data_IF_559235717250
#
_entry.id   IF_559235717250
#
_cell.length_a   1.000
_cell.length_b   1.000
_cell.length_c   1.000
_cell.angle_alpha   90.00
_cell.angle_beta   90.00
_cell.angle_gamma   90.00
#
_symmetry.space_group_name_H-M   'P 1'
#
loop_
_entity.id
_entity.type
_entity.pdbx_description
1 polymer ?
#
# COMPACT_ATOMS: atom_id res chain seq x y z
N UNK A 1 -21.65 -39.21 27.75
CA UNK A 1 -22.12 -40.47 27.51
C UNK A 1 -21.24 -41.57 28.22
N UNK A 2 -22.09 -41.66 29.71
CA UNK A 2 -21.40 -43.00 30.57
C UNK A 2 -21.21 -44.43 29.50
N UNK A 3 -20.08 -45.17 29.38
CA UNK A 3 -19.75 -46.19 28.69
C UNK A 3 -19.42 -47.04 29.12
N UNK A 4 -19.25 -48.48 28.83
CA UNK A 4 -18.24 -49.70 29.33
C UNK A 4 -16.89 -49.51 29.57
N UNK A 5 -15.99 -49.53 29.84
CA UNK A 5 -14.78 -49.69 29.76
C UNK A 5 -13.95 -50.63 28.07
N UNK A 6 -15.16 -51.43 28.02
CA UNK A 6 -14.91 -51.94 26.79
C UNK A 6 -15.16 -51.30 25.65
N UNK A 7 -16.16 -50.33 25.54
CA UNK A 7 -16.46 -49.64 24.47
C UNK A 7 -15.93 -48.30 24.76
N UNK A 8 -14.90 -47.93 25.60
CA UNK A 8 -14.19 -46.86 25.53
C UNK A 8 -13.20 -47.21 24.99
N UNK A 9 -12.64 -48.70 25.30
CA UNK A 9 -11.08 -49.31 24.55
C UNK A 9 -11.92 -49.39 23.18
N UNK A 10 -12.56 -49.69 22.76
CA UNK A 10 -13.18 -49.42 21.05
C UNK A 10 -13.24 -48.26 20.50
N UNK A 11 -13.25 -47.25 21.37
CA UNK A 11 -13.23 -45.71 20.65
C UNK A 11 -11.93 -45.50 20.57
N UNK A 12 -11.00 -46.09 21.64
CA UNK A 12 -9.80 -45.47 21.74
C UNK A 12 -8.87 -46.28 20.52
N UNK A 13 -9.35 -47.33 19.83
CA UNK A 13 -8.92 -48.41 19.01
C UNK A 13 -9.33 -47.58 17.82
N UNK A 14 -10.57 -47.27 17.50
CA UNK A 14 -10.68 -46.35 16.57
C UNK A 14 -10.32 -44.76 16.19
N UNK A 15 -9.79 -44.57 16.96
CA UNK A 15 -9.50 -43.26 17.43
C UNK A 15 -7.62 -43.15 16.88
N UNK A 16 -7.22 -44.41 17.59
CA UNK A 16 -6.09 -44.90 17.22
C UNK A 16 -5.52 -44.86 15.33
N UNK A 17 -6.76 -46.05 14.93
CA UNK A 17 -6.50 -46.41 13.67
C UNK A 17 -6.68 -44.95 12.54
N UNK A 18 -7.96 -44.18 13.37
CA UNK A 18 -8.24 -42.77 12.46
C UNK A 18 -6.53 -41.82 12.41
N UNK A 19 -6.23 -41.93 13.51
CA UNK A 19 -4.70 -41.26 13.69
C UNK A 19 -3.65 -41.73 12.44
N UNK A 20 -3.57 -43.34 12.97
CA UNK A 20 -2.31 -44.11 12.22
C UNK A 20 -2.12 -43.76 10.77
N UNK A 21 -3.40 -43.43 9.89
CA UNK A 21 -3.37 -43.10 8.54
C UNK A 21 -2.65 -42.10 7.90
N UNK A 22 -1.34 -41.51 7.54
CA UNK A 22 -1.21 -40.26 6.69
C UNK A 22 -2.10 -39.71 5.96
N UNK A 23 -3.19 -39.90 6.35
CA UNK A 23 -4.14 -38.52 6.02
C UNK A 23 -4.82 -37.46 6.84
N UNK A 24 -4.86 -36.37 5.86
CA UNK A 24 -5.06 -35.00 6.24
C UNK A 24 -6.79 -35.29 6.92
N UNK A 25 -6.84 -36.22 7.88
CA UNK A 25 -8.43 -36.08 8.07
C UNK A 25 -8.70 -34.95 9.13
N UNK A 26 -10.22 -34.51 8.35
CA UNK A 26 -10.89 -33.23 9.33
C UNK A 26 -12.01 -33.76 10.22
N UNK A 27 -11.77 -33.48 11.58
CA UNK A 27 -13.23 -34.13 12.55
C UNK A 27 -13.96 -32.99 12.92
N UNK A 28 -15.32 -33.00 13.56
CA UNK A 28 -16.45 -31.70 13.62
C UNK A 28 -15.72 -31.22 15.05
N UNK A 29 -16.30 -30.47 15.80
CA UNK A 29 -16.00 -30.08 17.25
C UNK A 29 -16.73 -31.55 18.23
N UNK A 30 -18.17 -32.21 17.58
CA UNK A 30 -18.77 -33.15 18.14
C UNK A 30 -17.97 -34.43 18.22
N UNK A 31 -16.80 -34.53 17.64
CA UNK A 31 -16.09 -35.78 17.79
C UNK A 31 -16.06 -35.77 19.30
N UNK A 32 -16.32 -37.54 19.41
CA UNK A 32 -16.15 -37.78 20.77
C UNK A 32 -14.78 -38.48 21.77
N UNK A 33 -14.39 -38.10 22.18
CA UNK A 33 -13.26 -38.43 23.22
C UNK A 33 -13.34 -38.85 24.51
N UNK A 34 -13.01 -40.15 24.87
CA UNK A 34 -13.46 -41.10 25.90
C UNK A 34 -12.59 -40.28 26.92
N UNK A 35 -12.54 -40.36 28.59
CA UNK A 35 -12.25 -39.90 29.37
C UNK A 35 -11.85 -40.21 30.10
N UNK A 36 -10.82 -40.08 31.53
CA UNK A 36 -10.64 -41.00 32.76
C UNK A 36 -11.79 -41.56 33.19
N UNK A 37 -12.63 -40.71 33.31
CA UNK A 37 -14.17 -41.67 34.34
C UNK A 37 -14.90 -42.13 33.07
N UNK A 38 -14.86 -42.71 31.80
CA UNK A 38 -15.45 -43.44 30.92
C UNK A 38 -16.78 -42.87 30.92
N UNK A 39 -16.54 -41.63 30.39
CA UNK A 39 -17.36 -40.54 29.74
C UNK A 39 -17.12 -40.89 28.52
N UNK A 40 -17.79 -40.46 27.42
CA UNK A 40 -17.50 -39.81 25.74
C UNK A 40 -18.36 -38.69 26.44
N UNK A 41 -16.87 -37.69 26.03
CA UNK A 41 -17.26 -36.37 25.99
C UNK A 41 -16.96 -35.23 24.52
N UNK A 42 -17.29 -34.43 24.13
CA UNK A 42 -16.83 -34.07 22.72
C UNK A 42 -15.44 -33.22 23.32
N UNK A 43 -14.67 -33.58 21.83
CA UNK A 43 -12.82 -32.80 21.90
C UNK A 43 -13.12 -31.40 22.54
N UNK A 44 -13.97 -30.60 22.33
CA UNK A 44 -13.93 -29.48 22.78
C UNK A 44 -13.75 -29.12 24.11
N UNK A 45 -14.65 -30.21 24.67
CA UNK A 45 -14.69 -30.41 26.49
C UNK A 45 -14.12 -31.02 26.99
N UNK A 46 -12.60 -31.91 26.57
CA UNK A 46 -11.64 -32.26 27.30
C UNK A 46 -10.38 -31.85 27.11
N UNK A 47 -9.65 -32.41 28.03
CA UNK A 47 -8.56 -32.07 27.97
C UNK A 47 -7.06 -32.91 28.17
N UNK A 48 -5.74 -33.50 27.47
CA UNK A 48 -5.11 -34.30 27.22
C UNK A 48 -4.21 -33.43 28.89
N UNK A 49 -3.95 -34.63 29.63
CA UNK A 49 -2.89 -34.01 30.74
C UNK A 49 -1.69 -34.26 30.23
N UNK A 50 -0.73 -33.42 29.65
CA UNK A 50 0.41 -33.41 29.03
C UNK A 50 1.69 -32.77 30.29
N UNK A 51 1.05 -32.27 31.12
CA UNK A 51 1.80 -32.17 32.35
C UNK A 51 1.69 -33.01 33.50
N UNK A 52 0.89 -34.04 33.46
CA UNK A 52 0.98 -35.15 34.33
C UNK A 52 0.59 -34.91 36.06
N UNK A 53 -0.57 -33.87 35.99
CA UNK A 53 -1.13 -33.21 37.34
C UNK A 53 -1.53 -34.39 38.32
N UNK A 54 -0.37 -34.66 38.89
CA UNK A 54 -0.64 -36.02 39.96
C UNK A 54 -1.39 -35.54 41.60
N UNK A 55 -1.32 -34.45 41.55
CA UNK A 55 -1.85 -33.55 42.97
C UNK A 55 -3.38 -32.98 43.08
N UNK A 56 -4.21 -33.81 43.56
CA UNK A 56 -5.45 -33.39 43.36
C UNK A 56 -6.20 -31.76 43.63
N UNK A 57 -4.91 -30.41 43.30
CA UNK A 57 -5.40 -29.25 43.17
C UNK A 57 -5.56 -28.81 41.39
N UNK A 58 -5.83 -30.21 40.84
CA UNK A 58 -5.93 -29.78 39.23
C UNK A 58 -7.33 -29.36 39.24
N UNK A 59 -7.75 -28.27 38.31
CA UNK A 59 -8.58 -27.48 37.93
C UNK A 59 -9.64 -28.97 37.54
N UNK A 60 -11.19 -28.60 37.50
CA UNK A 60 -12.14 -29.18 37.01
C UNK A 60 -12.10 -28.96 35.75
N UNK A 61 -11.19 -29.94 35.00
CA UNK A 61 -10.99 -30.20 33.67
C UNK A 61 -11.55 -31.65 33.55
N UNK A 62 -12.32 -32.20 32.41
CA UNK A 62 -12.41 -33.76 31.87
C UNK A 62 -10.67 -33.63 31.24
N UNK A 63 -10.09 -34.88 32.17
CA UNK A 63 -8.73 -35.70 30.99
C UNK A 63 -9.38 -36.57 30.18
N UNK A 64 -8.76 -36.50 29.39
CA UNK A 64 -9.09 -37.56 28.67
C UNK A 64 -8.56 -39.23 29.19
N UNK A 65 -9.01 -40.18 28.41
CA UNK A 65 -8.55 -41.69 29.07
C UNK A 65 -7.06 -41.78 28.83
N UNK A 66 -6.47 -42.33 29.84
CA UNK A 66 -4.91 -43.00 30.15
C UNK A 66 -4.39 -43.69 28.45
N UNK A 67 -4.78 -44.62 28.30
CA UNK A 67 -5.24 -44.94 27.01
C UNK A 67 -5.15 -43.96 25.74
N UNK A 68 -5.21 -42.60 25.25
CA UNK A 68 -5.01 -41.66 24.29
C UNK A 68 -3.37 -41.32 25.02
N UNK A 69 -2.83 -41.38 23.78
CA UNK A 69 -1.07 -41.43 23.78
C UNK A 69 -1.27 -39.67 23.55
N UNK A 70 0.26 -39.16 23.87
CA UNK A 70 0.62 -37.86 23.37
C UNK A 70 -0.07 -37.53 21.93
N UNK A 71 1.08 -38.14 21.04
CA UNK A 71 1.04 -38.22 19.54
C UNK A 71 -0.48 -37.84 18.94
N UNK A 72 -1.16 -39.30 19.29
CA UNK A 72 -2.64 -39.27 19.13
C UNK A 72 -3.49 -37.97 19.59
N UNK A 73 -2.71 -37.27 20.82
CA UNK A 73 -3.83 -36.48 21.12
C UNK A 73 -3.42 -34.98 20.31
N UNK A 74 -2.25 -34.67 19.81
CA UNK A 74 -1.58 -33.70 18.86
C UNK A 74 -2.14 -33.96 17.63
N UNK A 75 -2.38 -35.23 16.52
CA UNK A 75 -2.87 -35.62 15.78
C UNK A 75 -4.18 -34.76 15.65
N UNK A 76 -4.55 -35.41 16.87
CA UNK A 76 -6.02 -35.06 16.96
C UNK A 76 -6.81 -33.35 17.63
N UNK A 77 -5.72 -33.03 17.60
CA UNK A 77 -5.75 -31.41 18.02
C UNK A 77 -6.71 -31.07 19.66
N UNK A 78 -6.22 -32.28 20.36
CA UNK A 78 -7.22 -31.93 21.94
C UNK A 78 -6.27 -31.00 22.16
N UNK A 79 -6.89 -29.86 23.23
CA UNK A 79 -6.48 -28.92 24.01
C UNK A 79 -5.11 -29.47 25.18
N UNK A 80 -4.09 -29.24 24.73
CA UNK A 80 -3.42 -29.41 26.26
C UNK A 80 -4.04 -28.77 27.81
N UNK A 81 -3.59 -29.71 28.84
CA UNK A 81 -3.93 -29.12 30.39
C UNK A 81 -3.29 -28.22 30.03
N UNK A 82 -2.04 -27.92 30.16
CA UNK A 82 -0.97 -26.43 30.29
C UNK A 82 -1.49 -25.12 29.71
N UNK A 83 -1.95 -25.91 28.69
CA UNK A 83 -2.13 -24.59 27.57
C UNK A 83 -3.54 -24.24 27.85
N UNK A 84 -4.85 -25.26 28.16
CA UNK A 84 -6.16 -24.41 28.74
C UNK A 84 -5.67 -23.65 30.35
N UNK A 85 -5.16 -24.24 31.21
CA UNK A 85 -4.88 -23.81 32.19
C UNK A 85 -4.62 -22.17 32.00
N UNK A 86 -3.67 -22.22 31.01
CA UNK A 86 -3.08 -20.95 30.91
C UNK A 86 -4.09 -19.89 29.79
N UNK A 87 -5.15 -20.31 28.90
CA UNK A 87 -5.92 -19.70 28.39
C UNK A 87 -6.96 -19.36 29.28
N UNK A 88 -7.63 -19.82 30.09
CA UNK A 88 -8.12 -19.41 31.40
C UNK A 88 -8.28 -18.68 32.01
N UNK A 89 -7.10 -18.31 32.37
CA UNK A 89 -6.52 -17.29 33.37
C UNK A 89 -5.68 -16.05 32.41
N UNK A 90 -5.10 -16.22 31.51
CA UNK A 90 -4.49 -15.40 30.68
C UNK A 90 -5.04 -14.02 30.52
N UNK A 91 -4.80 -12.92 30.71
CA UNK A 91 -4.83 -11.60 30.62
C UNK A 91 -4.20 -11.51 29.20
N UNK A 92 -4.73 -10.79 28.21
CA UNK A 92 -4.78 -10.09 26.53
C UNK A 92 -3.76 -9.29 26.62
N UNK A 93 -2.46 -9.70 27.00
CA UNK A 93 -1.42 -9.05 26.88
C UNK A 93 -0.54 -9.06 25.81
N UNK A 94 -0.69 -7.84 24.91
CA UNK A 94 0.38 -7.84 23.87
C UNK A 94 1.26 -6.59 23.53
N UNK A 95 1.91 -6.23 22.87
CA UNK A 95 2.74 -4.93 22.36
C UNK A 95 1.89 -4.68 21.43
N UNK A 96 1.65 -3.34 21.17
CA UNK A 96 0.48 -3.09 19.95
C UNK A 96 1.26 -1.45 20.08
N UNK A 97 1.48 -1.06 18.46
CA UNK A 97 1.33 0.38 17.79
C UNK A 97 0.19 0.81 17.39
N UNK A 98 -0.29 1.40 17.78
CA UNK A 98 -1.58 2.57 17.57
C UNK A 98 -1.25 2.89 16.01
N UNK A 99 -2.06 2.80 14.84
CA UNK A 99 -1.96 3.48 13.78
C UNK A 99 -1.21 5.04 13.88
N UNK A 100 -2.09 5.12 14.45
CA UNK A 100 -1.93 6.80 14.62
C UNK A 100 -0.23 7.20 14.73
N UNK A 101 0.10 6.77 15.98
CA UNK A 101 1.71 6.82 16.44
C UNK A 101 2.31 6.37 15.47
N UNK A 102 2.14 5.43 14.50
CA UNK A 102 3.08 5.23 13.52
C UNK A 102 2.58 6.41 12.22
N UNK A 103 1.60 7.30 11.96
CA UNK A 103 1.70 7.73 11.18
C UNK A 103 2.01 9.30 11.73
N UNK A 104 1.71 9.61 13.07
CA UNK A 104 2.85 10.65 13.82
C UNK A 104 4.37 10.41 13.39
N UNK A 105 4.65 9.54 13.50
CA UNK A 105 6.14 9.26 13.47
C UNK A 105 6.66 9.21 11.81
N UNK A 106 5.59 8.82 11.11
CA UNK A 106 6.20 9.15 9.76
C UNK A 106 5.93 10.77 9.77
N UNK A 107 5.21 11.31 10.40
CA UNK A 107 5.13 13.20 9.84
C UNK A 107 6.30 13.81 10.57
N UNK A 108 6.73 13.14 11.16
CA UNK A 108 8.07 13.80 11.71
C UNK A 108 9.09 13.19 11.62
N UNK A 109 9.28 11.82 10.68
CA UNK A 109 10.42 11.99 9.95
C UNK A 109 10.82 12.62 8.35
N UNK A 110 9.36 12.61 8.02
CA UNK A 110 9.55 13.19 6.42
C UNK A 110 8.86 14.25 6.25
N UNK A 111 9.41 15.01 5.26
CA UNK A 111 8.77 16.54 4.69
C UNK A 111 8.38 16.53 4.50
N UNK A 112 7.17 17.55 4.49
CA UNK A 112 5.75 17.31 3.73
C UNK A 112 5.78 17.09 1.68
N UNK A 113 6.96 18.02 1.25
CA UNK A 113 7.06 17.96 -0.30
C UNK A 113 7.59 16.30 -0.49
N UNK A 114 7.86 15.83 0.30
CA UNK A 114 8.66 13.97 -0.27
C UNK A 114 7.85 13.37 -0.83
N UNK A 115 5.71 13.76 -0.33
CA UNK A 115 4.90 12.68 -0.68
C UNK A 115 5.29 13.29 -2.60
N UNK A 116 5.78 14.35 -2.81
CA UNK A 116 5.78 14.10 -4.21
C UNK A 116 6.59 13.26 -5.16
N UNK A 117 7.70 13.16 -4.48
CA UNK A 117 8.73 11.95 -4.71
C UNK A 117 8.40 10.42 -5.40
N UNK A 118 7.77 10.25 -3.88
CA UNK A 118 7.12 9.00 -3.95
C UNK A 118 6.25 8.30 -4.43
N UNK A 119 5.17 9.54 -5.11
CA UNK A 119 4.53 9.24 -5.93
C UNK A 119 4.84 9.32 -7.51
N UNK A 120 5.27 9.86 -7.53
CA UNK A 120 6.42 9.52 -8.85
C UNK A 120 6.69 8.33 -8.77
N UNK A 121 7.48 7.98 -7.49
CA UNK A 121 7.84 6.74 -7.77
C UNK A 121 7.45 5.82 -8.02
N UNK A 122 5.89 6.01 -6.87
CA UNK A 122 4.84 4.33 -7.06
C UNK A 122 4.36 4.60 -8.29
N UNK A 123 4.36 5.78 -9.09
CA UNK A 123 3.86 5.51 -10.47
C UNK A 123 5.13 4.75 -11.44
N UNK A 124 6.62 5.01 -11.25
CA UNK A 124 7.52 4.64 -12.20
C UNK A 124 6.87 2.88 -11.65
N UNK A 125 7.25 2.50 -10.86
CA UNK A 125 7.25 1.35 -10.21
C UNK A 125 5.74 0.52 -10.43
N UNK A 126 4.76 1.37 -10.67
CA UNK A 126 3.83 0.69 -11.47
C UNK A 126 3.63 0.35 -12.92
N UNK A 127 4.77 1.00 -13.81
CA UNK A 127 5.19 0.86 -14.78
C UNK A 127 4.54 2.52 -15.60
N UNK A 128 4.13 3.25 -15.27
CA UNK A 128 3.70 4.26 -15.77
C UNK A 128 4.56 5.41 -16.46
N UNK A 129 3.50 5.47 -17.44
CA UNK A 129 4.78 6.23 -18.63
C UNK A 129 4.04 8.07 -18.27
N UNK A 130 3.44 8.37 -17.58
CA UNK A 130 2.77 9.91 -17.66
C UNK A 130 2.71 9.68 -16.27
N UNK A 131 2.48 11.34 -15.25
CA UNK A 131 2.32 11.23 -13.96
C UNK A 131 1.83 13.15 -14.34
N UNK A 132 0.80 13.02 -13.24
CA UNK A 132 0.72 14.64 -13.16
C UNK A 132 0.03 14.64 -11.83
N UNK A 133 0.56 15.87 -11.65
CA UNK A 133 0.00 16.69 -10.32
C UNK A 133 -0.77 17.82 -10.56
N UNK A 134 -1.93 17.96 -9.76
CA UNK A 134 -2.69 18.89 -9.94
C UNK A 134 -3.44 19.68 -8.71
N UNK A 135 -3.13 20.75 -8.40
CA UNK A 135 -3.70 21.23 -7.48
C UNK A 135 -5.44 21.85 -8.27
N UNK A 136 -6.02 21.41 -7.55
CA UNK A 136 -7.70 21.26 -7.55
C UNK A 136 -8.62 22.17 -6.68
N UNK A 137 -8.59 23.55 -6.93
CA UNK A 137 -9.18 24.76 -6.26
C UNK A 137 -10.62 24.34 -6.36
N UNK A 138 -11.37 23.66 -6.76
CA UNK A 138 -12.88 23.18 -7.08
C UNK A 138 -13.33 23.18 -5.69
N UNK A 139 -14.32 23.82 -5.32
CA UNK A 139 -15.11 23.54 -3.97
C UNK A 139 -16.37 22.30 -4.58
N UNK A 140 -17.04 21.37 -4.38
CA UNK A 140 -17.99 20.61 -4.40
C UNK A 140 -19.38 20.51 -3.40
N UNK A 141 -18.73 21.53 -2.22
CA UNK A 141 -19.53 21.90 -1.33
C UNK A 141 -20.84 21.69 -1.70
N UNK A 142 -22.11 21.77 -1.71
CA UNK A 142 -23.46 21.78 -1.92
C UNK A 142 -24.48 22.11 -0.58
N UNK A 143 -25.33 22.46 -0.74
CA UNK A 143 -26.09 22.90 0.74
C UNK A 143 -26.86 21.74 1.51
N UNK A 144 -27.24 20.12 0.50
CA UNK A 144 -27.78 18.82 0.68
C UNK A 144 -27.24 18.13 -0.36
N UNK A 145 -25.62 17.53 0.04
CA UNK A 145 -24.86 16.68 -0.64
C UNK A 145 -25.12 15.39 -0.36
N UNK A 146 -25.80 14.53 -1.14
CA UNK A 146 -25.57 13.27 -1.63
C UNK A 146 -24.38 12.38 -1.27
N UNK A 147 -23.90 12.40 0.14
CA UNK A 147 -22.35 12.13 0.14
C UNK A 147 -22.50 10.13 1.41
N UNK A 148 -22.02 10.08 1.62
CA UNK A 148 -21.59 8.75 2.08
C UNK A 148 -22.42 8.54 3.57
N UNK A 149 -21.79 10.12 4.50
CA UNK A 149 -22.65 10.58 5.06
C UNK A 149 -22.34 11.73 5.37
N UNK A 150 -23.07 12.59 6.51
CA UNK A 150 -22.83 14.24 6.60
C UNK A 150 -21.41 14.72 6.85
N UNK A 151 -20.56 13.83 7.74
CA UNK A 151 -19.46 14.16 8.28
C UNK A 151 -18.15 14.22 7.00
N UNK A 152 -18.56 13.69 5.62
CA UNK A 152 -18.03 13.56 4.48
C UNK A 152 -18.04 14.88 3.94
N UNK A 153 -19.03 15.86 4.40
CA UNK A 153 -19.26 17.21 3.60
C UNK A 153 -18.24 18.10 3.67
N UNK A 154 -17.55 18.32 5.05
CA UNK A 154 -15.98 19.16 4.96
C UNK A 154 -14.74 18.34 4.49
N UNK A 155 -15.03 17.55 3.42
CA UNK A 155 -13.68 17.14 2.45
C UNK A 155 -14.08 17.16 1.12
N UNK A 156 -14.69 17.75 0.73
CA UNK A 156 -15.61 18.57 -0.55
C UNK A 156 -14.94 19.16 -0.93
N UNK A 157 -14.34 19.89 -0.64
CA UNK A 157 -13.19 21.42 -0.84
C UNK A 157 -11.41 20.80 -2.12
N UNK A 158 -11.17 21.88 -2.08
CA UNK A 158 -10.05 22.00 -3.04
C UNK A 158 -8.74 20.82 -2.51
N UNK A 159 -8.41 19.69 -3.23
CA UNK A 159 -7.72 18.97 -2.85
C UNK A 159 -6.24 18.63 -3.94
N UNK A 160 -4.92 18.43 -3.61
CA UNK A 160 -3.91 18.10 -4.42
C UNK A 160 -4.61 15.99 -5.08
N UNK A 161 -4.59 16.72 -6.18
CA UNK A 161 -5.02 15.05 -7.20
C UNK A 161 -3.84 15.01 -7.52
N UNK A 162 -3.44 13.39 -7.29
CA UNK A 162 -2.53 12.74 -8.37
C UNK A 162 -2.57 11.88 -9.33
N UNK A 163 -2.56 11.85 -10.36
CA UNK A 163 -3.08 10.65 -11.22
C UNK A 163 -1.58 10.61 -12.12
N UNK A 164 -1.38 8.86 -11.96
CA UNK A 164 -0.80 8.39 -13.66
C UNK A 164 -1.56 7.27 -14.16
N UNK A 165 -1.17 6.59 -15.22
CA UNK A 165 -1.43 5.97 -16.08
C UNK A 165 -1.22 4.61 -15.96
N UNK A 166 -0.87 4.37 -15.39
CA UNK A 166 -0.66 2.59 -14.86
C UNK A 166 -1.69 2.54 -13.76
N UNK A 167 -2.54 0.93 -13.95
CA UNK A 167 -3.54 0.27 -13.01
C UNK A 167 -2.59 -0.20 -12.15
N UNK A 168 -3.96 -0.37 -10.69
CA UNK A 168 -3.42 -1.09 -9.63
C UNK A 168 -4.27 -2.31 -9.84
N UNK A 169 -3.04 -3.11 -9.55
CA UNK A 169 -3.77 -4.68 -8.88
C UNK A 169 -3.95 -4.99 -7.81
N UNK A 170 -4.91 -5.70 -7.56
CA UNK A 170 -5.17 -6.38 -6.31
C UNK A 170 -4.38 -6.38 -5.34
N UNK A 171 -2.97 -6.89 -5.51
CA UNK A 171 -1.82 -6.88 -4.68
C UNK A 171 -1.87 -5.06 -4.36
N UNK A 172 -1.93 -4.18 -5.20
CA UNK A 172 -1.58 -3.12 -5.23
C UNK A 172 -2.19 -2.65 -4.14
N UNK A 173 -3.73 -2.66 -3.85
CA UNK A 173 -4.72 -2.14 -3.06
C UNK A 173 -4.53 -3.11 -1.41
N UNK A 174 -4.13 -3.86 -1.67
CA UNK A 174 -3.49 -4.82 -0.76
C UNK A 174 -2.24 -4.44 0.24
N UNK A 175 -1.27 -3.79 -0.71
CA UNK A 175 -0.15 -3.14 -0.19
C UNK A 175 -0.50 -2.07 0.26
N UNK A 176 -1.22 -1.18 -0.41
CA UNK A 176 -1.77 0.35 0.03
C UNK A 176 -2.78 0.54 1.84
N UNK A 177 -3.21 -0.61 1.60
CA UNK A 177 -4.32 -1.26 3.19
C UNK A 177 -3.29 -1.07 4.39
N UNK A 178 -2.42 -1.53 4.21
CA UNK A 178 -1.34 -2.46 5.20
C UNK A 178 -0.36 -1.31 5.81
N UNK A 179 -0.81 -0.59 6.38
CA UNK A 179 0.14 0.16 6.91
C UNK A 179 1.08 -0.51 7.58
N UNK A 180 2.71 -0.29 7.53
CA UNK A 180 3.62 -0.61 8.02
C UNK A 180 4.04 -2.33 7.92
N UNK A 181 2.86 -3.25 7.62
CA UNK A 181 3.06 -4.66 6.49
C UNK A 181 4.08 -4.42 5.34
N UNK A 182 5.19 -4.34 5.22
CA UNK A 182 5.63 -3.78 3.65
C UNK A 182 5.38 -5.61 3.04
N UNK A 183 4.63 -5.97 2.14
CA UNK A 183 4.06 -6.72 1.35
C UNK A 183 4.72 -6.55 0.22
N UNK A 184 6.11 -5.92 -0.27
CA UNK A 184 6.86 -6.28 -1.14
C UNK A 184 8.25 -7.29 -0.52
N UNK A 185 7.61 -9.06 -0.37
CA UNK A 185 8.61 -9.58 0.18
C UNK A 185 9.34 -10.33 -1.30
N UNK A 186 8.53 -10.29 -2.24
CA UNK A 186 8.71 -11.15 -3.16
C UNK A 186 9.68 -10.25 -4.79
N UNK A 187 9.33 -9.16 -4.43
CA UNK A 187 9.61 -8.38 -6.28
C UNK A 187 10.75 -7.25 -5.23
N UNK A 188 12.13 -7.94 -6.20
CA UNK A 188 13.08 -7.39 -6.16
C UNK A 188 13.39 -5.51 -7.07
N UNK A 189 12.50 -5.62 -8.18
CA UNK A 189 12.45 -4.81 -9.14
C UNK A 189 11.57 -3.22 -9.04
N UNK A 190 11.14 -3.33 -7.77
CA UNK A 190 9.64 -2.13 -7.36
C UNK A 190 10.58 -1.61 -5.84
N UNK A 191 11.06 -0.40 -6.35
CA UNK A 191 11.68 0.80 -5.40
C UNK A 191 10.70 1.44 -4.65
N UNK A 192 11.11 1.00 -3.13
CA UNK A 192 10.10 1.98 -2.02
C UNK A 192 10.59 1.51 -0.81
N UNK A 193 11.33 2.61 0.32
CA UNK A 193 11.00 1.68 1.33
C UNK A 193 9.80 2.44 2.25
N UNK A 194 9.53 0.74 2.09
CA UNK A 194 8.11 -0.09 3.13
C UNK A 194 6.75 1.29 2.66
N UNK A 195 5.62 0.55 3.09
CA UNK A 195 4.35 1.15 2.44
C UNK A 195 4.27 2.40 3.49
N UNK A 196 5.34 2.87 3.89
CA UNK A 196 5.05 4.45 4.63
C UNK A 196 4.94 5.79 3.72
N UNK A 197 5.11 5.73 2.48
CA UNK A 197 5.18 6.86 1.43
C UNK A 197 4.05 7.45 1.16
N UNK A 198 2.88 6.61 0.98
CA UNK A 198 1.96 6.60 0.83
C UNK A 198 1.25 7.51 2.39
N UNK A 199 1.72 7.48 3.35
CA UNK A 199 1.03 7.86 4.94
C UNK A 199 1.92 9.24 4.89
N UNK A 200 2.41 9.29 3.80
CA UNK A 200 3.13 11.18 3.74
C UNK A 200 1.77 11.82 3.37
N UNK A 201 1.08 11.90 2.47
CA UNK A 201 -0.66 11.94 2.26
C UNK A 201 -1.03 13.00 3.81
N UNK A 202 -0.86 12.36 4.79
CA UNK A 202 -1.19 12.75 6.27
C UNK A 202 -0.96 14.14 6.82
N UNK A 203 0.10 14.36 6.26
CA UNK A 203 0.49 16.17 6.41
C UNK A 203 -1.05 17.01 5.74
N UNK A 204 -1.49 16.81 4.59
CA UNK A 204 -2.40 17.39 4.25
C UNK A 204 -3.70 17.19 4.14
N UNK A 205 -4.30 15.89 4.86
CA UNK A 205 -5.39 15.32 4.79
C UNK A 205 -5.49 14.43 6.10
N UNK A 206 -6.83 13.95 7.00
CA UNK A 206 -7.34 13.29 7.34
C UNK A 206 -8.13 11.56 6.32
N UNK A 207 -8.47 12.43 5.52
CA UNK A 207 -9.77 11.15 4.43
C UNK A 207 -8.70 11.30 2.75
N UNK A 208 -7.55 10.55 2.43
CA UNK A 208 -7.11 10.56 1.45
C UNK A 208 -7.74 9.52 0.43
N UNK A 209 -8.07 9.50 0.00
CA UNK A 209 -8.76 7.90 -1.51
C UNK A 209 -7.78 8.43 -2.59
N UNK A 210 -8.36 7.08 -3.00
CA UNK A 210 -7.88 6.53 -4.32
C UNK A 210 -8.90 5.57 -5.42
N UNK A 211 -8.57 6.30 -7.26
CA UNK A 211 -9.72 5.54 -7.91
C UNK A 211 -8.73 4.47 -8.54
N UNK A 212 -8.50 3.33 -9.07
CA UNK A 212 -7.69 2.66 -10.02
C UNK A 212 -9.30 1.60 -10.61
N UNK A 213 -9.43 1.21 -11.92
CA UNK A 213 -10.12 0.39 -12.23
C UNK A 213 -11.17 0.42 -11.89
N UNK A 214 -11.89 -0.68 -11.28
CA UNK A 214 -13.42 -0.05 -11.28
C UNK A 214 -13.54 -0.01 -9.72
N UNK A 215 -12.57 0.29 -8.47
CA UNK A 215 -12.53 0.57 -7.43
C UNK A 215 -12.33 1.86 -7.13
N UNK A 216 -12.76 2.57 -6.16
CA UNK A 216 -12.58 3.68 -5.03
C UNK A 216 -12.54 3.21 -3.67
N UNK A 217 -11.62 3.83 -2.84
CA UNK A 217 -11.11 3.64 -1.89
C UNK A 217 -10.67 4.89 -0.79
N UNK A 218 -11.35 4.90 0.49
CA UNK A 218 -11.11 5.93 1.12
C UNK A 218 -10.60 5.42 2.57
N UNK A 219 -9.27 6.23 2.65
CA UNK A 219 -8.82 6.00 3.98
C UNK A 219 -9.07 6.80 5.47
N UNK A 220 -9.41 6.35 6.76
CA UNK A 220 -9.98 7.45 7.91
C UNK A 220 -9.06 6.54 9.08
N UNK A 221 -8.18 6.57 9.58
CA UNK A 221 -7.16 5.87 10.33
C UNK A 221 -8.11 6.63 11.96
N UNK A 222 -8.82 7.65 11.98
CA UNK A 222 -9.35 7.78 13.37
C UNK A 222 -10.99 7.38 13.24
N UNK A 223 -11.16 6.83 12.38
CA UNK A 223 -12.43 6.38 12.03
C UNK A 223 -14.12 7.25 12.60
N UNK A 224 -13.47 8.79 12.46
CA UNK A 224 -14.43 9.98 11.87
C UNK A 224 -15.36 10.67 11.11
N UNK A 225 -15.16 10.24 9.97
CA UNK A 225 -15.32 10.91 8.82
C UNK A 225 -16.09 9.47 8.01
N UNK A 226 -15.53 8.00 7.76
CA UNK A 226 -16.01 7.08 7.26
C UNK A 226 -17.73 6.96 7.90
N UNK A 227 -18.83 6.07 6.95
CA UNK A 227 -19.96 5.74 7.85
C UNK A 227 -19.62 4.30 8.73
N UNK A 228 -20.74 4.31 9.13
CA UNK A 228 -20.15 3.12 10.37
C UNK A 228 -21.43 1.81 9.55
N UNK A 229 -20.38 0.23 9.16
CA UNK A 229 -21.37 -0.31 8.75
C UNK A 229 -21.96 -1.87 9.64
N UNK A 230 -22.42 -2.28 9.25
CA UNK A 230 -23.21 -3.28 10.11
C UNK A 230 -22.70 -4.67 10.15
N UNK A 231 -22.60 -4.91 11.28
CA UNK A 231 -21.27 -6.56 11.34
C UNK A 231 -22.54 -6.61 12.45
N UNK A 232 -22.11 -8.70 12.71
CA UNK A 232 -22.97 -9.05 14.06
C UNK A 232 -22.64 -8.55 15.14
N UNK A 233 -22.05 -8.15 15.49
CA UNK A 233 -21.96 -6.84 16.58
C UNK A 233 -22.42 -5.86 16.76
N UNK A 234 -23.11 -5.59 15.46
CA UNK A 234 -23.78 -4.02 15.52
C UNK A 234 -23.36 -2.82 14.41
N UNK A 235 -23.38 -1.83 14.63
CA UNK A 235 -22.49 -0.81 13.71
C UNK A 235 -21.33 -0.54 14.15
N UNK A 236 -20.29 -0.66 13.15
CA UNK A 236 -18.92 -0.60 13.64
C UNK A 236 -18.30 0.31 12.66
N UNK A 237 -16.99 1.05 13.02
CA UNK A 237 -16.64 2.19 12.31
C UNK A 237 -15.40 1.21 11.28
N UNK A 238 -14.83 1.60 10.41
CA UNK A 238 -13.64 1.14 9.84
C UNK A 238 -12.56 2.09 9.75
N UNK A 239 -11.63 1.74 9.27
CA UNK A 239 -10.24 2.59 9.28
C UNK A 239 -10.36 2.71 7.32
N UNK A 240 -10.79 2.21 6.73
CA UNK A 240 -11.27 2.64 5.18
C UNK A 240 -12.37 1.90 4.81
N UNK A 241 -12.51 1.96 3.79
CA UNK A 241 -13.87 1.88 2.92
C UNK A 241 -12.99 1.24 1.19
N UNK A 242 -13.54 0.47 0.84
CA UNK A 242 -13.37 -0.02 -0.90
C UNK A 242 -14.57 -0.44 -1.60
N UNK A 243 -15.10 0.56 -2.51
CA UNK A 243 -16.37 0.16 -3.29
C UNK A 243 -16.07 0.13 -4.43
N UNK A 244 -16.79 -0.87 -5.31
CA UNK A 244 -16.95 -0.84 -6.57
C UNK A 244 -17.64 0.04 -7.35
N UNK A 245 -17.14 1.09 -7.48
CA UNK A 245 -17.89 2.24 -7.82
C UNK A 245 -19.36 1.77 -9.02
N UNK A 246 -18.60 0.91 -10.43
CA UNK A 246 -19.67 0.44 -11.16
C UNK A 246 -20.58 -0.05 -10.89
N UNK A 247 -20.53 -0.65 -9.87
CA UNK A 247 -22.11 -1.50 -9.37
C UNK A 247 -22.26 -0.50 -8.01
N UNK A 248 -22.61 1.06 -8.29
CA UNK A 248 -22.86 1.80 -7.54
C UNK A 248 -24.36 2.76 -8.23
N UNK A 249 -25.25 2.79 -7.36
CA UNK A 249 -26.18 3.69 -8.25
C UNK A 249 -25.44 5.28 -8.23
N UNK A 250 -24.92 5.79 -9.25
CA UNK A 250 -24.05 6.96 -9.01
C UNK A 250 -25.03 8.28 -8.95
N UNK A 251 -26.69 8.06 -8.52
CA UNK A 251 -27.90 9.16 -8.32
C UNK A 251 -27.33 9.39 -7.06
N UNK A 252 -27.41 8.27 -5.66
CA UNK A 252 -27.32 8.39 -4.44
C UNK A 252 -26.37 8.89 -3.89
N UNK A 253 -25.06 8.55 -4.80
CA UNK A 253 -23.64 9.32 -4.35
C UNK A 253 -23.04 10.01 -4.75
N UNK A 254 -23.93 11.04 -6.19
CA UNK A 254 -23.72 11.69 -6.71
C UNK A 254 -22.82 13.05 -6.45
N UNK A 255 -22.65 13.59 -4.80
CA UNK A 255 -21.64 14.81 -4.84
C UNK A 255 -20.46 13.74 -4.07
N UNK A 256 -20.85 12.59 -3.59
CA UNK A 256 -19.61 12.11 -3.62
C UNK A 256 -18.43 11.99 -4.39
N UNK A 257 -19.07 11.30 -5.59
CA UNK A 257 -18.55 10.83 -6.60
C UNK A 257 -17.90 12.34 -7.46
N UNK A 258 -18.29 13.39 -7.39
CA UNK A 258 -17.92 14.81 -8.35
C UNK A 258 -16.47 15.12 -8.17
N UNK A 259 -15.99 14.88 -7.36
CA UNK A 259 -14.60 15.41 -7.72
C UNK A 259 -13.67 14.57 -8.31
N UNK A 260 -14.15 13.56 -8.68
CA UNK A 260 -13.29 12.45 -9.64
C UNK A 260 -13.78 12.76 -10.80
N UNK A 261 -15.40 12.43 -11.11
CA UNK A 261 -16.39 12.76 -13.18
C UNK A 261 -15.53 14.03 -13.63
N UNK A 262 -14.88 13.57 -14.69
CA UNK A 262 -14.19 14.30 -15.61
C UNK A 262 -12.84 14.92 -16.14
N UNK A 263 -11.97 14.05 -14.70
CA UNK A 263 -10.57 14.54 -14.85
C UNK A 263 -10.15 13.23 -15.28
N UNK A 264 -9.10 13.33 -15.73
CA UNK A 264 -8.15 12.32 -16.53
C UNK A 264 -8.87 11.15 -17.23
N UNK A 265 -9.88 11.74 -17.97
CA UNK A 265 -11.06 10.56 -18.42
C UNK A 265 -11.67 9.67 -17.37
N UNK A 266 -11.75 10.00 -16.74
CA UNK A 266 -12.82 9.08 -15.47
C UNK A 266 -14.15 9.30 -15.37
N UNK A 267 -14.87 8.69 -15.92
CA UNK A 267 -16.14 9.23 -15.71
C UNK A 267 -17.02 8.38 -14.14
N UNK A 268 -16.78 7.84 -14.01
CA UNK A 268 -17.37 7.22 -12.79
C UNK A 268 -18.03 6.19 -12.62
N UNK A 269 -18.06 5.95 -14.05
CA UNK A 269 -19.13 4.68 -14.50
C UNK A 269 -18.60 3.63 -15.15
N UNK A 270 -17.93 3.52 -15.34
CA UNK A 270 -16.85 2.81 -16.10
C UNK A 270 -15.14 2.39 -15.86
N UNK A 271 -14.42 0.86 -16.38
CA UNK A 271 -13.69 0.78 -15.51
C UNK A 271 -12.21 2.28 -15.96
N UNK A 272 -11.76 2.31 -14.96
CA UNK A 272 -11.05 3.44 -15.02
C UNK A 272 -9.45 3.07 -15.32
N UNK A 273 -8.85 3.55 -16.66
CA UNK A 273 -7.37 3.01 -16.64
C UNK A 273 -6.53 3.97 -16.69
N UNK A 274 -6.26 3.85 -15.10
CA UNK A 274 -5.36 4.86 -14.52
C UNK A 274 -5.86 4.51 -13.04
N UNK A 275 -4.66 5.76 -12.71
CA UNK A 275 -4.99 6.01 -11.07
C UNK A 275 -4.96 7.15 -10.63
N UNK A 276 -6.19 7.27 -9.59
CA UNK A 276 -6.46 8.88 -9.32
C UNK A 276 -5.73 8.63 -7.67
N UNK A 277 -5.08 9.56 -6.91
CA UNK A 277 -5.61 10.02 -5.61
C UNK A 277 -5.64 11.33 -5.35
N UNK A 278 -6.89 11.13 -4.62
CA UNK A 278 -7.70 12.56 -4.02
C UNK A 278 -6.97 12.67 -2.65
N UNK A 279 -6.37 14.15 -2.75
CA UNK A 279 -5.81 14.26 -1.46
C UNK A 279 -6.55 15.59 -1.09
N UNK A 280 -7.78 16.10 -0.69
CA UNK A 280 -8.61 16.83 0.20
C UNK A 280 -7.85 17.70 1.14
N UNK A 281 -7.55 18.95 1.22
CA UNK A 281 -6.87 19.47 1.95
C UNK A 281 -7.75 19.65 3.44
N UNK A 282 -6.53 20.00 4.17
CA UNK A 282 -7.02 20.16 5.44
C UNK A 282 -7.74 21.87 5.93
N UNK A 283 -8.90 22.29 6.29
CA UNK A 283 -9.42 23.58 6.61
C UNK A 283 -9.12 23.61 8.12
N UNK A 284 -10.19 24.99 8.56
CA UNK A 284 -10.18 25.04 9.79
C UNK A 284 -11.53 24.62 10.46
N UNK A 285 -12.24 24.26 9.34
CA UNK A 285 -14.05 23.36 9.64
C UNK A 285 -13.56 21.88 9.89
N UNK A 286 -12.47 21.68 9.18
CA UNK A 286 -12.11 20.35 9.32
C UNK A 286 -11.30 19.47 10.59
N UNK A 287 -10.49 20.83 11.32
CA UNK A 287 -10.25 20.79 12.48
C UNK A 287 -10.47 21.07 13.77
N UNK A 288 -11.72 21.64 13.48
CA UNK A 288 -12.90 21.97 14.79
C UNK A 288 -13.47 20.56 14.99
N UNK A 289 -13.81 20.04 13.75
CA UNK A 289 -14.58 18.52 13.89
C UNK A 289 -13.64 17.43 14.33
N UNK A 290 -12.46 17.98 15.07
CA UNK A 290 -11.67 16.62 15.29
C UNK A 290 -11.22 16.55 16.62
N UNK A 291 -11.93 15.66 17.78
CA UNK A 291 -11.83 15.14 18.95
C UNK A 291 -10.51 14.59 19.19
N UNK A 292 -9.73 14.15 18.22
CA UNK A 292 -8.52 13.11 18.82
C UNK A 292 -7.33 13.69 18.58
N UNK A 293 -7.01 15.39 18.67
CA UNK A 293 -5.64 15.82 18.46
C UNK A 293 -5.29 15.96 16.84
N UNK A 294 -4.56 16.67 16.64
CA UNK A 294 -3.84 17.32 15.26
C UNK A 294 -2.41 16.12 15.13
N UNK A 295 -2.71 15.81 13.74
CA UNK A 295 -1.60 14.75 13.23
C UNK A 295 -0.88 15.50 11.75
N UNK A 296 -1.43 16.27 11.26
CA UNK A 296 -1.35 17.02 10.29
C UNK A 296 -1.37 18.76 10.48
N UNK A 297 -1.03 19.75 9.48
CA UNK A 297 -1.46 20.63 8.97
C UNK A 297 -2.34 21.39 8.37
N UNK A 298 -2.51 22.77 8.24
CA UNK A 298 -3.52 23.14 7.41
C UNK A 298 -2.09 23.86 6.28
N UNK A 299 -2.66 23.75 5.18
CA UNK A 299 -1.85 24.31 3.67
C UNK A 299 -2.76 25.02 2.99
N UNK A 300 -2.67 26.62 3.05
CA UNK A 300 -2.88 27.37 2.33
C UNK A 300 -2.77 26.75 0.51
N UNK A 301 -3.20 27.39 -0.24
CA UNK A 301 -3.61 26.85 -1.93
C UNK A 301 -2.36 27.46 -1.90
N UNK A 302 -1.95 28.50 -1.59
CA UNK A 302 -0.72 29.44 -2.37
C UNK A 302 0.91 28.78 -1.61
N UNK A 303 0.55 28.42 -0.56
CA UNK A 303 1.94 27.28 -0.37
C UNK A 303 2.14 26.09 -0.68
N UNK A 304 0.82 25.12 -1.11
CA UNK A 304 0.75 24.40 -2.04
C UNK A 304 0.97 24.39 -3.47
N UNK A 305 0.79 25.33 -3.84
CA UNK A 305 1.42 25.91 -5.22
C UNK A 305 3.15 25.75 -5.11
N UNK A 306 3.38 26.66 -4.03
CA UNK A 306 4.84 27.06 -4.33
C UNK A 306 5.66 25.63 -3.90
N UNK A 307 5.22 24.89 -2.71
CA UNK A 307 5.70 23.95 -2.87
C UNK A 307 6.32 22.62 -4.03
N UNK A 308 4.71 22.32 -5.12
CA UNK A 308 4.64 21.95 -5.90
C UNK A 308 5.68 22.08 -7.22
N UNK A 309 5.36 23.99 -6.85
CA UNK A 309 6.90 24.73 -8.33
C UNK A 309 8.01 24.19 -7.78
N UNK A 310 8.74 24.24 -6.73
CA UNK A 310 9.89 24.27 -6.18
C UNK A 310 10.47 22.70 -6.42
N UNK A 311 8.95 21.82 -6.19
CA UNK A 311 9.44 20.28 -6.76
C UNK A 311 9.77 19.69 -8.07
N UNK A 312 9.06 20.76 -8.81
CA UNK A 312 8.72 20.01 -10.08
C UNK A 312 10.09 20.42 -11.06
N UNK A 313 10.81 21.54 -10.88
CA UNK A 313 12.71 21.62 -11.05
C UNK A 313 13.15 20.98 -10.81
N UNK A 314 13.39 19.66 -10.04
CA UNK A 314 13.96 18.96 -9.50
C UNK A 314 13.86 17.32 -10.10
N UNK A 315 11.91 17.56 -10.17
CA UNK A 315 11.41 16.31 -10.61
C UNK A 315 11.82 15.87 -12.15
N UNK A 316 11.83 17.23 -12.49
CA UNK A 316 12.16 17.24 -14.00
C UNK A 316 13.52 16.72 -14.35
N UNK A 317 14.46 17.06 -13.65
CA UNK A 317 15.96 16.39 -13.95
C UNK A 317 15.59 15.00 -13.38
N UNK A 318 15.14 14.34 -12.23
CA UNK A 318 15.09 13.32 -11.81
C UNK A 318 14.19 12.47 -13.03
N UNK A 319 13.80 12.81 -14.14
CA UNK A 319 12.87 11.99 -14.79
C UNK A 319 13.97 11.93 -15.91
N UNK A 320 15.43 11.99 -15.59
CA UNK A 320 16.25 11.28 -16.52
C UNK A 320 16.43 9.81 -16.42
N UNK A 321 16.42 9.55 -14.90
CA UNK A 321 16.50 8.54 -14.33
C UNK A 321 15.35 7.04 -14.07
N UNK A 322 14.35 8.04 -13.93
CA UNK A 322 13.20 6.96 -14.30
C UNK A 322 13.01 6.33 -15.31
N UNK A 323 12.75 4.87 -15.99
CA UNK A 323 13.11 4.30 -17.10
C UNK A 323 11.66 4.72 -17.87
N UNK A 324 10.71 4.38 -17.27
CA UNK A 324 9.52 4.37 -17.87
C UNK A 324 8.44 5.79 -18.14
N UNK A 325 9.09 6.73 -17.10
CA UNK A 325 8.18 7.89 -16.97
C UNK A 325 8.44 8.54 -18.01
N UNK A 326 7.83 9.33 -19.09
CA UNK A 326 7.70 9.97 -19.98
C UNK A 326 7.41 11.61 -19.98
N UNK A 327 6.45 11.48 -19.39
CA UNK A 327 5.53 12.96 -19.04
C UNK A 327 5.52 12.79 -17.50
N UNK A 328 6.19 13.98 -17.09
CA UNK A 328 5.42 14.85 -16.01
C UNK A 328 4.73 16.23 -15.82
N UNK A 329 3.26 16.49 -15.65
CA UNK A 329 2.36 17.33 -15.73
C UNK A 329 2.29 18.22 -14.20
N UNK A 330 2.46 19.39 -14.09
CA UNK A 330 1.26 20.34 -13.13
C UNK A 330 0.43 21.23 -13.56
N UNK A 331 -0.62 21.07 -13.11
CA UNK A 331 -2.19 21.94 -13.19
C UNK A 331 -2.33 22.20 -12.43
N UNK A 332 -2.90 23.45 -12.32
CA UNK A 332 -3.78 24.27 -11.62
C UNK A 332 -5.00 24.45 -12.31
N UNK A 333 -6.30 23.90 -11.31
CA UNK A 333 -7.33 23.89 -12.01
C UNK A 333 -8.55 24.72 -10.97
N UNK A 334 -8.73 25.66 -11.67
CA UNK A 334 -10.03 26.60 -10.97
C UNK A 334 -11.45 27.12 -11.77
N UNK A 335 -12.01 26.58 -10.79
CA UNK A 335 -13.57 26.18 -11.31
C UNK A 335 -13.82 25.01 -12.53
N UNK A 336 -13.25 24.67 -12.23
CA UNK A 336 -13.40 23.34 -13.15
C UNK A 336 -12.87 23.31 -14.25
N UNK A 337 -11.85 24.59 -14.63
CA UNK A 337 -11.06 25.07 -15.94
C UNK A 337 -9.26 24.57 -15.57
N UNK A 338 -8.60 24.36 -16.53
CA UNK A 338 -7.34 24.17 -16.53
C UNK A 338 -7.03 25.58 -16.28
N UNK A 339 -6.21 26.26 -15.47
CA UNK A 339 -6.00 27.83 -15.33
C UNK A 339 -4.10 27.46 -15.65
N UNK A 340 -3.56 26.51 -15.17
CA UNK A 340 -1.79 26.61 -15.13
C UNK A 340 -1.58 25.00 -15.76
N UNK A 341 -1.05 25.19 -16.78
CA UNK A 341 -0.33 24.07 -17.20
C UNK A 341 1.07 24.24 -17.57
N UNK A 342 2.00 23.26 -16.52
CA UNK A 342 3.32 22.70 -16.98
C UNK A 342 3.28 21.45 -17.31
N UNK A 343 4.51 21.20 -18.47
CA UNK A 343 4.59 19.82 -19.01
C UNK A 343 5.98 19.86 -19.08
N UNK A 344 6.70 18.74 -18.23
CA UNK A 344 7.93 18.33 -19.40
C UNK A 344 7.89 16.59 -19.78
N UNK A 345 8.32 16.83 -21.30
CA UNK A 345 8.46 14.96 -22.17
C UNK A 345 9.74 15.16 -21.93
N UNK A 346 10.14 13.84 -21.66
CA UNK A 346 11.14 13.04 -21.68
C UNK A 346 11.38 12.48 -23.01
N UNK A 347 12.33 12.65 -24.21
CA UNK A 347 12.61 11.74 -25.17
C UNK A 347 13.81 11.45 -25.64
N UNK A 348 13.92 10.28 -25.77
CA UNK A 348 15.04 9.35 -25.74
C UNK A 348 15.50 9.33 -27.29
N UNK A 349 17.12 10.07 -27.62
CA UNK A 349 17.19 10.18 -29.48
C UNK A 349 17.19 9.18 -29.89
N UNK A 350 16.87 9.17 -31.13
CA UNK A 350 15.87 8.44 -32.13
C UNK A 350 17.04 8.34 -33.38
N UNK A 351 18.41 8.54 -33.31
CA UNK A 351 19.32 8.50 -34.30
C UNK A 351 19.27 9.61 -34.86
N UNK A 352 18.77 11.12 -34.53
CA UNK A 352 18.38 12.25 -35.06
C UNK A 352 20.12 13.08 -34.73
N UNK A 353 20.71 13.07 -34.26
CA UNK A 353 21.90 13.71 -33.82
C UNK A 353 23.24 13.17 -34.25
N UNK A 354 24.29 13.75 -34.63
CA UNK A 354 25.47 13.31 -35.42
C UNK A 354 26.35 12.35 -33.84
N UNK A 355 25.97 12.57 -32.69
CA UNK A 355 26.36 11.91 -31.42
C UNK A 355 25.76 10.44 -31.07
N UNK A 356 24.93 10.65 -32.03
CA UNK A 356 23.82 9.26 -31.34
C UNK A 356 24.20 8.37 -32.40
N UNK A 357 25.21 8.40 -33.28
CA UNK A 357 25.58 7.42 -34.52
C UNK A 357 26.74 7.36 -33.96
N UNK A 358 27.37 8.08 -33.37
CA UNK A 358 28.87 7.91 -32.19
C UNK A 358 28.58 7.16 -31.56
N UNK A 359 27.88 7.38 -30.22
CA UNK A 359 27.69 5.97 -29.65
C UNK A 359 26.75 4.89 -30.14
N UNK A 360 26.30 4.59 -30.70
CA UNK A 360 25.77 3.12 -31.20
C UNK A 360 27.06 2.93 -32.39
N UNK A 361 28.17 3.81 -32.80
CA UNK A 361 28.97 3.22 -33.69
C UNK A 361 30.56 2.74 -32.36
N UNK A 362 30.24 2.81 -31.21
CA UNK A 362 31.13 2.37 -30.57
C UNK A 362 31.77 0.49 -30.80
N UNK A 363 32.93 0.31 -30.66
CA UNK A 363 33.29 -0.73 -31.14
C UNK A 363 32.69 -2.25 -29.62
N UNK A 364 32.49 -2.98 -30.48
CA UNK A 364 31.56 -4.11 -29.84
C UNK A 364 32.23 -4.36 -28.20
N UNK A 365 33.81 -4.33 -28.57
CA UNK A 365 35.02 -4.73 -27.07
C UNK A 365 34.00 -4.08 -25.94
N UNK A 366 33.88 -2.96 -26.16
CA UNK A 366 33.09 -1.83 -24.77
C UNK A 366 31.60 -2.97 -23.95
N UNK A 367 31.10 -3.46 -24.93
CA UNK A 367 29.65 -4.46 -24.77
C UNK A 367 30.12 -5.33 -24.44
N UNK A 368 31.37 -6.05 -24.26
CA UNK A 368 31.67 -7.32 -23.68
C UNK A 368 31.74 -7.32 -22.04
N UNK A 369 32.46 -6.10 -21.98
CA UNK A 369 32.44 -6.46 -20.65
C UNK A 369 32.13 -5.74 -19.35
N UNK A 370 30.42 -5.32 -19.70
CA UNK A 370 29.81 -5.08 -18.86
C UNK A 370 28.68 -4.37 -19.66
N UNK A 371 27.56 -5.77 -19.84
CA UNK A 371 26.12 -5.68 -20.44
C UNK A 371 25.49 -4.71 -19.83
N UNK A 372 25.27 -4.13 -19.04
CA UNK A 372 24.69 -3.22 -17.71
C UNK A 372 24.52 -2.09 -17.89
N UNK A 373 25.53 -1.91 -18.41
CA UNK A 373 26.11 0.19 -18.99
C UNK A 373 25.58 0.49 -20.10
N UNK A 374 24.99 1.59 -19.79
CA UNK A 374 24.33 1.99 -21.70
C UNK A 374 24.24 3.46 -21.51
N UNK A 375 25.00 4.25 -22.55
CA UNK A 375 25.00 5.78 -22.88
C UNK A 375 23.83 5.92 -24.01
N UNK A 376 22.81 7.11 -23.29
CA UNK A 376 22.20 7.85 -24.07
C UNK A 376 22.00 9.40 -24.45
N UNK A 377 21.45 9.59 -25.18
CA UNK A 377 21.00 11.25 -25.36
C UNK A 377 19.81 11.02 -24.59
N UNK A 378 19.20 11.74 -24.09
CA UNK A 378 18.02 12.60 -23.33
C UNK A 378 17.76 13.53 -23.61
N UNK A 379 16.67 14.13 -24.68
CA UNK A 379 15.99 15.59 -24.51
C UNK A 379 15.03 15.56 -23.49
N UNK A 380 14.51 16.78 -22.84
CA UNK A 380 13.43 17.01 -21.97
C UNK A 380 13.50 18.33 -22.24
N UNK A 381 11.92 18.09 -23.08
CA UNK A 381 10.99 19.12 -23.34
C UNK A 381 10.35 19.79 -22.17
N UNK A 382 10.08 21.63 -22.02
CA UNK A 382 9.36 21.58 -20.65
C UNK A 382 8.40 22.57 -21.92
N UNK A 383 7.27 22.93 -21.61
CA UNK A 383 6.27 23.68 -22.08
C UNK A 383 5.64 24.45 -20.90
N UNK A 384 4.96 25.90 -20.37
CA UNK A 384 4.04 26.31 -20.05
C UNK A 384 3.54 27.02 -20.34
N UNK A 385 1.97 27.44 -19.52
CA UNK A 385 0.62 27.49 -20.22
C UNK A 385 0.62 29.19 -21.07
N UNK A 386 2.21 29.90 -20.00
CA UNK A 386 1.92 31.69 -20.41
C UNK A 386 3.24 31.80 -21.53
N UNK A 387 4.32 30.62 -21.93
CA UNK A 387 5.65 31.06 -22.30
C UNK A 387 5.22 30.22 -24.03
N UNK A 388 5.46 31.26 -24.95
CA UNK A 388 5.89 30.78 -26.13
C UNK A 388 7.32 29.80 -26.01
N UNK A 389 8.26 30.03 -25.56
CA UNK A 389 9.38 29.59 -25.63
C UNK A 389 9.30 28.08 -25.16
N UNK A 390 9.60 27.17 -25.92
CA UNK A 390 10.04 25.43 -25.02
C UNK A 390 11.56 25.61 -24.93
N UNK A 391 11.39 25.33 -24.08
CA UNK A 391 12.71 25.15 -23.10
C UNK A 391 13.66 23.75 -23.68
N UNK A 392 14.07 23.46 -24.50
CA UNK A 392 14.20 22.02 -25.05
C UNK A 392 16.22 22.22 -24.05
N UNK A 393 16.21 21.30 -23.59
CA UNK A 393 17.51 20.74 -22.79
C UNK A 393 18.28 19.27 -22.77
N UNK A 394 19.25 18.90 -23.60
CA UNK A 394 19.63 17.70 -23.89
C UNK A 394 20.25 17.56 -23.24
N UNK A 395 20.71 15.62 -23.14
CA UNK A 395 21.13 15.42 -21.54
C UNK A 395 22.42 14.02 -21.74
N UNK A 396 23.16 14.05 -22.14
CA UNK A 396 24.20 12.76 -21.96
C UNK A 396 24.03 11.94 -20.75
N UNK A 397 23.41 11.12 -20.75
CA UNK A 397 22.65 9.98 -19.66
C UNK A 397 23.65 8.82 -19.74
N UNK A 398 24.40 8.58 -18.74
CA UNK A 398 24.98 7.25 -18.58
C UNK A 398 24.50 6.84 -17.14
N UNK A 399 24.25 5.38 -17.73
CA UNK A 399 23.54 4.34 -16.24
C UNK A 399 23.84 2.85 -16.52
N UNK A 400 24.30 2.57 -15.20
CA UNK A 400 25.20 1.28 -14.95
C UNK A 400 24.11 0.53 -13.89
N UNK A 401 23.48 -0.72 -14.13
CA UNK A 401 22.63 -1.21 -13.18
C UNK A 401 23.29 -2.54 -12.34
N UNK A 402 24.49 -2.32 -12.41
CA UNK A 402 25.26 -3.30 -11.50
C UNK A 402 25.95 -2.71 -10.56
N UNK A 403 26.37 -3.57 -9.16
CA UNK A 403 27.39 -3.23 -8.65
C UNK A 403 28.78 -3.16 -9.58
N UNK A 404 29.84 -2.41 -8.83
CA UNK A 404 30.73 -2.29 -9.35
C UNK A 404 32.08 -3.66 -8.94
N UNK A 405 32.72 -4.13 -9.70
CA UNK A 405 33.18 -5.42 -10.32
C UNK A 405 34.05 -5.53 -8.95
N UNK A 406 34.59 -3.89 -7.70
CA UNK A 406 35.51 -4.26 -6.89
C UNK A 406 34.51 -4.35 -5.23
N UNK A 407 32.97 -3.75 -6.03
CA UNK A 407 32.37 -3.66 -4.55
C UNK A 407 32.51 -4.61 -3.83
N UNK A 408 32.60 -5.03 -2.60
CA UNK A 408 32.68 -6.03 -1.45
C UNK A 408 31.59 -7.11 -1.17
N UNK A 409 31.75 -7.99 -1.27
CA UNK A 409 30.83 -8.86 -0.77
C UNK A 409 29.50 -8.40 0.71
N UNK A 410 30.03 -7.99 1.47
CA UNK A 410 29.60 -7.35 2.60
C UNK A 410 28.36 -6.14 1.78
N UNK A 411 29.10 -5.00 0.86
CA UNK A 411 28.29 -4.49 0.44
C UNK A 411 26.80 -5.14 -0.46
N UNK A 412 26.87 -6.12 -0.98
CA UNK A 412 25.99 -7.02 -1.99
C UNK A 412 25.28 -7.17 -1.04
N UNK A 413 25.83 -8.46 -0.14
CA UNK A 413 25.12 -9.08 0.78
C UNK A 413 23.96 -7.61 1.59
N UNK A 414 24.42 -6.95 2.09
CA UNK A 414 23.66 -5.49 3.03
C UNK A 414 22.82 -5.34 2.18
N UNK A 415 22.71 -5.05 0.69
CA UNK A 415 22.13 -4.62 -0.43
C UNK A 415 21.10 -5.53 -0.86
N UNK A 416 21.63 -6.90 -1.02
CA UNK A 416 20.33 -7.81 -1.11
C UNK A 416 19.44 -7.84 0.67
N UNK A 417 20.59 -8.00 1.21
CA UNK A 417 19.41 -8.07 2.71
C UNK A 417 18.37 -6.38 2.75
N UNK A 418 18.58 -5.73 2.45
CA UNK A 418 17.96 -4.49 2.27
C UNK A 418 17.12 -4.41 0.90
N UNK A 419 17.39 -4.93 -0.08
CA UNK A 419 16.95 -5.32 -1.82
C UNK A 419 17.01 -4.02 -1.74
N UNK A 420 18.39 -3.06 -2.29
CA UNK A 420 18.62 -1.75 -2.58
C UNK A 420 19.23 -2.39 -4.04
N UNK A 421 19.04 -1.29 -5.31
CA UNK A 421 19.50 -2.03 -6.61
C UNK A 421 20.55 -0.76 -6.48
N UNK A 422 21.36 -1.59 -7.48
CA UNK A 422 22.87 -0.85 -7.75
C UNK A 422 22.84 0.17 -8.68
N UNK A 423 21.77 0.80 -8.88
CA UNK A 423 21.39 1.35 -10.25
C UNK A 423 22.58 2.64 -10.13
N UNK A 424 23.68 3.19 -10.81
CA UNK A 424 23.80 4.28 -10.81
C UNK A 424 23.82 5.15 -11.98
N UNK A 425 23.77 6.59 -12.23
CA UNK A 425 23.49 7.06 -13.42
C UNK A 425 24.51 8.41 -13.16
N UNK A 426 24.80 9.30 -14.21
CA UNK A 426 25.52 10.68 -14.25
C UNK A 426 24.81 10.90 -15.42
N UNK A 427 24.53 12.12 -15.33
CA UNK A 427 23.82 13.15 -15.79
C UNK A 427 24.64 14.43 -16.89
N UNK A 428 24.86 14.65 -18.27
CA UNK A 428 25.99 15.76 -18.51
C UNK A 428 25.07 16.60 -19.11
N UNK A 429 24.27 17.86 -18.99
CA UNK A 429 24.21 18.78 -19.74
C UNK A 429 24.16 19.19 -21.28
N UNK A 430 23.96 19.16 -22.05
CA UNK A 430 24.15 19.55 -23.95
C UNK A 430 24.09 20.78 -24.20
N UNK A 431 24.96 21.81 -24.07
CA UNK A 431 24.45 23.05 -24.50
C UNK A 431 25.14 22.44 -26.46
N UNK A 432 23.56 22.59 -26.94
CA UNK A 432 23.52 22.31 -28.76
C UNK A 432 23.94 23.70 -29.26
N UNK A 433 24.47 24.77 -28.81
CA UNK A 433 25.64 25.59 -29.34
C UNK A 433 26.38 25.80 -29.86
N UNK A 434 26.94 24.24 -30.49
CA UNK A 434 28.04 24.31 -31.45
C UNK A 434 27.61 23.83 -32.52
N UNK A 435 27.69 25.14 -33.35
CA UNK A 435 27.98 25.56 -34.53
C UNK A 435 29.13 24.30 -35.10
N UNK A 436 28.94 23.16 -35.52
CA UNK A 436 30.16 22.94 -36.58
C UNK A 436 29.72 23.88 -37.68
#
# INVERSE_FOLDING_TARGET
MSVSETDSDFVVKILQGMTDEDVNFQWTADLLIPTADNLLCKITDVVYDDVKARDGNAPSYRITSSKISKPMAEKLQISMLSTRCWNDIKESWSQEEGILNRILNILNDYHPSSIFSEFLQNAADAGATKCCFMLDQTNYDVPKPKLLCSKMKVWQGPALVIYNNAKFTEDDFMALSKLGVGNKRDDSSKIGRHGLGFNSVYHFTDVPSVVSGEYIGFFDPRHQYLPKNRTSQGLVAQGGQRCNFVKLNNEVLSDQLAPYKGIFDCDMESHFKGTIFRIPLRTLDTQQHNSQGKIGQIWTLAQMQDMLRLWIEDAKVGMLFLKDIKTIELRDNVRDSVSFRWTATKTVGTGRHHLDKALNEQPQQQQQDNPSAFTRIVEIRVTASNTRNMDAQGWLVYTEQDFLQDTTQEIKDLAQKNRWNADRGIAIPLNFNYKA
#
